data_IF_397524298082
#
_entry.id   IF_397524298082
#
_cell.length_a   1.000
_cell.length_b   1.000
_cell.length_c   1.000
_cell.angle_alpha   90.00
_cell.angle_beta   90.00
_cell.angle_gamma   90.00
#
_symmetry.space_group_name_H-M   'P 1'
#
loop_
_entity.id
_entity.type
_entity.pdbx_description
1 polymer ?
#
# COMPACT_ATOMS: atom_id res chain seq x y z
N UNK A 1 1.45 24.43 -5.20
CA UNK A 1 1.66 25.35 -6.45
C UNK A 1 2.48 24.84 -6.93
N UNK A 2 2.73 23.12 -7.81
CA UNK A 2 3.63 22.55 -8.35
C UNK A 2 4.91 22.55 -7.90
N UNK A 3 5.64 23.14 -7.03
CA UNK A 3 6.65 23.28 -6.10
C UNK A 3 6.93 21.55 -5.88
N UNK A 4 8.19 21.09 -6.01
CA UNK A 4 8.57 19.90 -5.29
C UNK A 4 9.54 20.09 -4.42
N UNK A 5 9.71 19.47 -3.46
CA UNK A 5 10.77 19.30 -2.04
C UNK A 5 11.76 18.80 -2.59
N UNK A 6 13.19 18.70 -2.64
CA UNK A 6 13.61 17.41 -3.06
C UNK A 6 14.28 16.68 -2.07
N UNK A 7 14.46 17.28 -1.08
CA UNK A 7 14.98 16.77 0.52
C UNK A 7 13.83 15.93 1.15
N UNK A 8 12.31 16.19 1.05
CA UNK A 8 11.18 15.52 1.10
C UNK A 8 10.96 14.46 0.24
N UNK A 9 11.50 13.77 -0.62
CA UNK A 9 11.33 12.95 -2.11
C UNK A 9 11.95 11.84 -1.27
N UNK A 10 10.93 10.89 -0.71
CA UNK A 10 11.39 9.44 0.02
C UNK A 10 10.52 8.33 -1.67
N UNK A 11 11.65 7.73 -2.13
CA UNK A 11 11.24 6.43 -3.18
C UNK A 11 11.72 5.34 -1.85
N UNK A 12 10.13 4.15 -2.03
CA UNK A 12 10.59 2.87 -1.72
C UNK A 12 9.61 1.85 -2.56
N UNK A 13 10.92 0.85 -2.76
CA UNK A 13 10.24 0.09 -3.95
C UNK A 13 9.45 -1.52 -2.93
N UNK A 14 8.88 -0.99 -2.21
CA UNK A 14 7.17 -2.03 -2.23
C UNK A 14 6.33 -1.34 -2.71
N UNK A 15 5.46 -2.49 -2.97
CA UNK A 15 4.27 -2.10 -3.65
C UNK A 15 3.10 -3.71 -3.79
N UNK A 16 2.13 -3.49 -4.58
CA UNK A 16 1.68 -4.20 -4.35
C UNK A 16 1.41 -5.47 -5.06
N UNK A 17 2.54 -5.54 -5.60
CA UNK A 17 3.41 -6.97 -6.12
C UNK A 17 4.44 -7.40 -5.18
N UNK A 18 4.83 -6.83 -4.20
CA UNK A 18 5.03 -7.67 -2.82
C UNK A 18 4.48 -7.75 -1.86
N UNK A 19 3.04 -7.51 -1.79
CA UNK A 19 2.17 -7.59 -1.00
C UNK A 19 1.50 -9.54 -1.51
N UNK A 20 1.40 -9.30 -3.52
CA UNK A 20 0.84 -10.59 -3.82
C UNK A 20 1.78 -11.79 -3.44
N UNK A 21 3.53 -11.75 -3.54
CA UNK A 21 4.29 -12.43 -3.37
C UNK A 21 4.23 -12.45 -1.76
N UNK A 22 4.10 -12.13 -0.85
CA UNK A 22 3.97 -12.21 0.51
C UNK A 22 2.68 -12.91 1.07
N UNK A 23 1.62 -12.77 -0.19
CA UNK A 23 0.46 -13.66 0.45
C UNK A 23 0.36 -14.71 -0.15
N UNK A 24 1.05 -14.59 -1.70
CA UNK A 24 1.20 -16.27 -1.96
C UNK A 24 1.69 -17.09 -0.96
N UNK A 25 3.39 -16.46 -0.78
CA UNK A 25 3.91 -17.40 0.17
C UNK A 25 3.16 -17.86 2.11
N UNK A 26 2.24 -17.06 2.07
CA UNK A 26 1.44 -17.10 3.73
C UNK A 26 0.64 -18.23 3.18
N UNK A 27 0.01 -18.09 1.84
CA UNK A 27 -1.42 -18.79 1.81
C UNK A 27 -0.46 -20.57 1.33
N UNK A 28 0.65 -20.52 0.41
CA UNK A 28 1.47 -22.17 0.49
C UNK A 28 1.35 -22.86 1.68
N UNK A 29 1.61 -21.98 2.98
CA UNK A 29 1.92 -22.77 4.34
C UNK A 29 0.52 -23.45 4.67
N UNK A 30 -0.76 -22.25 4.71
CA UNK A 30 -1.78 -22.76 5.35
C UNK A 30 -2.97 -23.36 4.33
N UNK A 31 -3.09 -22.64 3.02
CA UNK A 31 -3.92 -22.84 2.50
C UNK A 31 -3.94 -23.74 1.39
N UNK A 32 -2.80 -23.62 0.52
CA UNK A 32 -2.25 -24.44 -0.54
C UNK A 32 -2.38 -26.16 -0.46
N UNK A 33 -1.56 -26.45 0.96
CA UNK A 33 -0.72 -27.79 0.76
C UNK A 33 -1.70 -28.59 0.10
N UNK A 34 -2.93 -28.32 0.11
CA UNK A 34 -3.83 -29.87 -0.44
C UNK A 34 -4.27 -29.56 -1.85
N UNK A 35 -3.97 -28.62 -2.70
CA UNK A 35 -4.10 -27.73 -4.24
C UNK A 35 -2.81 -28.23 -4.33
N UNK A 36 -2.59 -29.41 -5.12
CA UNK A 36 -1.03 -30.08 -5.45
C UNK A 36 -1.25 -29.60 -7.23
N UNK A 37 -2.53 -28.61 -7.56
CA UNK A 37 -2.47 -28.66 -8.82
C UNK A 37 -2.52 -27.38 -9.82
N UNK A 38 -2.20 -26.56 -8.77
CA UNK A 38 -2.23 -25.34 -8.99
C UNK A 38 -0.85 -24.50 -9.52
N UNK A 39 -0.94 -24.04 -11.01
CA UNK A 39 0.56 -23.76 -11.33
C UNK A 39 0.80 -22.56 -10.84
N UNK A 40 2.39 -22.38 -10.81
CA UNK A 40 3.03 -20.88 -10.13
C UNK A 40 2.14 -19.57 -10.76
N UNK A 41 1.89 -19.38 -11.89
CA UNK A 41 1.21 -18.49 -12.17
C UNK A 41 0.14 -18.31 -12.32
N UNK A 42 -0.87 -19.23 -12.52
CA UNK A 42 -2.19 -19.41 -11.11
C UNK A 42 -2.16 -18.77 -9.99
N UNK A 43 -1.01 -19.45 -8.77
CA UNK A 43 -1.43 -18.82 -7.66
C UNK A 43 -0.82 -17.43 -7.39
N UNK A 44 -0.40 -16.48 -8.25
CA UNK A 44 0.20 -15.32 -8.09
C UNK A 44 -1.00 -14.69 -8.45
N UNK A 45 -2.16 -14.86 -9.59
CA UNK A 45 -3.66 -14.31 -10.11
C UNK A 45 -4.56 -14.62 -8.67
N UNK A 46 -4.54 -15.65 -8.35
CA UNK A 46 -5.38 -16.19 -6.94
C UNK A 46 -4.87 -15.25 -6.09
N UNK A 47 -3.76 -15.06 -5.54
CA UNK A 47 -3.10 -14.20 -4.63
C UNK A 47 -3.31 -12.82 -4.85
N UNK A 48 -3.58 -12.04 -5.80
CA UNK A 48 -3.74 -11.19 -6.34
C UNK A 48 -5.33 -10.64 -6.10
N UNK A 49 -6.40 -11.43 -6.71
CA UNK A 49 -7.66 -11.19 -6.74
C UNK A 49 -7.73 -11.60 -4.84
N UNK A 50 -7.68 -12.17 -4.13
CA UNK A 50 -8.13 -12.32 -2.78
C UNK A 50 -7.00 -11.20 -2.11
N UNK A 51 -6.11 -10.63 -2.44
CA UNK A 51 -5.86 -9.32 -2.28
C UNK A 51 -6.88 -8.29 -2.20
N UNK A 52 -7.11 -8.17 -3.40
CA UNK A 52 -8.07 -6.60 -4.00
C UNK A 52 -9.40 -7.26 -3.17
N UNK A 53 -9.99 -8.43 -3.17
CA UNK A 53 -11.45 -8.56 -2.46
C UNK A 53 -11.41 -8.61 -1.31
N UNK A 54 -10.58 -9.59 -0.64
CA UNK A 54 -10.58 -10.09 0.79
C UNK A 54 -9.71 -8.99 1.89
N UNK A 55 -8.60 -8.88 1.46
CA UNK A 55 -7.39 -8.28 2.30
C UNK A 55 -7.81 -7.00 2.80
N UNK A 56 -7.59 -6.27 4.16
CA UNK A 56 -7.60 -5.12 4.55
C UNK A 56 -6.49 -5.20 5.35
N UNK A 57 -6.51 -3.62 6.08
CA UNK A 57 -5.37 -3.01 7.07
C UNK A 57 -6.13 -3.23 7.87
N UNK A 58 -5.76 -4.01 9.37
CA UNK A 58 -6.00 -3.88 11.02
C UNK A 58 -5.69 -2.48 11.23
N UNK A 59 -6.72 -1.86 12.04
CA UNK A 59 -6.66 -0.48 12.58
C UNK A 59 -5.42 -1.35 13.80
N UNK A 60 -5.12 -2.11 14.61
CA UNK A 60 -4.52 -2.51 15.13
C UNK A 60 -4.04 -3.85 15.16
N UNK A 61 -3.09 -4.02 14.80
CA UNK A 61 -2.71 -5.84 14.10
C UNK A 61 -2.19 -6.39 15.25
N UNK A 62 -1.63 -6.54 16.45
CA UNK A 62 -1.54 -7.17 17.61
C UNK A 62 -2.98 -7.68 18.01
N UNK A 63 -4.07 -6.34 18.38
CA UNK A 63 -5.31 -6.83 18.80
C UNK A 63 -6.19 -7.48 18.09
N UNK A 64 -6.02 -7.42 16.75
CA UNK A 64 -6.86 -8.09 15.43
C UNK A 64 -5.67 -9.94 15.63
N UNK A 65 -4.89 -9.99 15.25
CA UNK A 65 -4.17 -11.24 15.62
C UNK A 65 -4.83 -11.84 16.67
N UNK A 66 -5.07 -11.55 17.71
CA UNK A 66 -5.66 -12.17 19.40
C UNK A 66 -6.74 -12.33 18.53
N UNK A 67 -7.32 -11.47 18.45
CA UNK A 67 -9.16 -11.69 17.68
C UNK A 67 -8.97 -13.46 16.79
N UNK A 68 -8.18 -12.84 15.66
CA UNK A 68 -8.22 -14.10 15.24
C UNK A 68 -7.80 -15.18 15.70
N UNK A 69 -7.05 -15.84 16.56
CA UNK A 69 -6.45 -16.81 17.14
C UNK A 69 -7.90 -17.30 17.92
N UNK A 70 -8.58 -16.13 18.59
CA UNK A 70 -9.55 -16.49 19.49
C UNK A 70 -11.10 -17.25 19.13
N UNK A 71 -11.26 -16.67 17.69
CA UNK A 71 -12.14 -16.31 16.96
C UNK A 71 -12.12 -17.14 15.55
N UNK A 72 -12.98 -17.37 15.31
CA UNK A 72 -13.21 -17.63 13.24
C UNK A 72 -14.27 -16.37 12.22
N UNK A 73 -14.14 -15.58 13.38
CA UNK A 73 -14.78 -13.96 12.37
C UNK A 73 -14.01 -13.76 11.95
N UNK A 74 -12.90 -13.67 11.92
CA UNK A 74 -12.24 -13.39 10.35
C UNK A 74 -12.00 -14.20 9.10
N UNK A 75 -12.48 -15.61 9.14
CA UNK A 75 -12.24 -16.23 8.43
C UNK A 75 -13.35 -16.08 7.05
N UNK A 76 -12.59 -16.39 5.56
CA UNK A 76 -13.39 -16.14 4.63
C UNK A 76 -13.36 -17.17 3.92
N UNK A 77 -14.15 -17.65 3.26
CA UNK A 77 -14.09 -18.95 2.26
C UNK A 77 -13.89 -18.36 0.82
N UNK A 78 -12.64 -18.74 -0.07
CA UNK A 78 -12.66 -18.34 -1.80
C UNK A 78 -12.80 -19.71 -2.05
N UNK A 79 -13.32 -19.43 -3.75
CA UNK A 79 -14.07 -20.76 -4.64
C UNK A 79 -12.70 -20.29 -5.52
N UNK A 80 -11.88 -21.48 -5.37
CA UNK A 80 -10.81 -21.69 -6.69
C UNK A 80 -11.52 -21.98 -7.53
N UNK A 81 -11.13 -21.25 -9.26
CA UNK A 81 -11.24 -21.45 -10.23
C UNK A 81 -11.63 -23.23 -10.68
N UNK A 82 -11.20 -23.81 -9.82
CA UNK A 82 -11.42 -25.53 -10.20
C UNK A 82 -12.45 -25.71 -9.50
N UNK A 83 -13.33 -24.59 -9.05
CA UNK A 83 -14.38 -25.32 -7.73
C UNK A 83 -14.29 -25.88 -6.66
N UNK A 84 -12.69 -26.07 -5.96
CA UNK A 84 -13.13 -26.12 -4.38
C UNK A 84 -12.18 -24.89 -3.80
N UNK A 85 -12.68 -24.92 -2.36
CA UNK A 85 -12.91 -24.16 -1.55
C UNK A 85 -11.64 -24.17 -0.57
N UNK A 86 -11.36 -23.32 -0.35
CA UNK A 86 -10.11 -22.68 0.52
C UNK A 86 -10.63 -21.50 1.41
N UNK A 87 -10.28 -21.94 2.61
CA UNK A 87 -10.14 -20.90 4.44
C UNK A 87 -9.02 -20.07 4.42
N UNK A 88 -9.41 -18.82 4.96
CA UNK A 88 -8.43 -17.94 5.34
C UNK A 88 -9.14 -17.08 6.28
N UNK A 89 -7.75 -16.66 6.79
CA UNK A 89 -8.28 -15.52 8.19
C UNK A 89 -7.22 -14.30 8.32
N UNK A 90 -6.01 -14.95 9.02
CA UNK A 90 -5.14 -13.97 9.39
C UNK A 90 -4.26 -13.53 8.49
N UNK A 91 -4.47 -14.35 7.47
CA UNK A 91 -3.62 -13.79 6.04
C UNK A 91 -4.21 -12.54 5.72
N UNK A 92 -5.60 -12.51 5.92
CA UNK A 92 -6.22 -10.96 5.05
C UNK A 92 -5.63 -9.66 5.65
N UNK A 93 -5.26 -9.69 6.73
CA UNK A 93 -4.42 -8.27 7.52
C UNK A 93 -3.19 -8.33 7.59
N UNK A 94 -2.22 -9.78 7.49
CA UNK A 94 -1.23 -9.46 7.78
C UNK A 94 -0.51 -9.67 6.37
N UNK A 95 -0.94 -10.06 5.74
CA UNK A 95 -0.34 -9.08 4.16
C UNK A 95 -0.56 -7.65 3.74
N UNK A 96 -1.49 -6.99 3.77
CA UNK A 96 -1.02 -5.96 4.17
C UNK A 96 -0.38 -5.03 5.18
N UNK A 97 -0.05 -5.95 6.02
CA UNK A 97 0.91 -5.24 7.45
C UNK A 97 2.29 -4.80 6.96
N UNK A 98 2.28 -5.25 5.55
CA UNK A 98 4.16 -5.52 5.31
C UNK A 98 3.88 -4.02 4.59
N UNK A 99 3.36 -2.97 4.74
CA UNK A 99 3.00 -1.68 4.49
C UNK A 99 3.56 -0.71 5.53
N UNK A 100 3.11 -1.43 6.69
CA UNK A 100 3.32 -0.42 8.21
C UNK A 100 5.00 -1.47 8.85
N UNK A 101 4.86 -2.65 8.52
CA UNK A 101 6.10 -3.71 9.46
C UNK A 101 6.50 -4.14 7.86
N UNK A 102 7.52 -4.07 7.19
CA UNK A 102 8.06 -5.00 6.18
C UNK A 102 9.28 -5.78 6.69
N UNK A 103 9.86 -5.62 8.41
CA UNK A 103 10.87 -6.20 8.64
C UNK A 103 9.74 -7.71 9.49
N UNK A 104 8.76 -8.37 8.63
CA UNK A 104 8.01 -9.58 9.03
C UNK A 104 9.07 -10.52 8.57
N UNK A 105 9.64 -11.38 9.51
CA UNK A 105 10.88 -12.37 9.39
C UNK A 105 10.97 -13.45 8.25
N UNK A 106 9.57 -13.55 7.78
CA UNK A 106 9.08 -14.42 6.12
C UNK A 106 9.22 -13.54 5.56
N UNK A 107 9.09 -12.50 5.03
CA UNK A 107 9.70 -11.69 3.82
C UNK A 107 10.99 -11.69 3.63
N UNK A 108 11.56 -11.21 4.67
CA UNK A 108 12.82 -10.55 4.77
C UNK A 108 13.88 -11.92 4.39
N UNK A 109 13.04 -13.19 4.24
CA UNK A 109 14.07 -14.53 4.04
C UNK A 109 13.97 -14.86 2.04
N UNK A 110 13.28 -13.72 1.57
CA UNK A 110 13.39 -14.49 0.13
C UNK A 110 12.66 -13.28 -0.39
N UNK A 111 12.58 -12.29 -0.44
CA UNK A 111 12.29 -11.20 -1.48
C UNK A 111 13.01 -9.87 -1.70
N UNK A 112 14.40 -10.50 -1.31
CA UNK A 112 15.53 -9.00 -0.66
C UNK A 112 14.90 -7.88 -1.09
N UNK A 113 14.17 -7.78 -0.05
CA UNK A 113 13.61 -6.45 0.53
C UNK A 113 14.61 -5.21 1.49
N UNK A 114 14.69 -4.17 0.37
CA UNK A 114 15.80 -3.13 0.62
C UNK A 114 15.63 -3.09 2.44
N UNK A 115 17.28 -3.38 3.24
CA UNK A 115 17.07 -2.80 4.69
C UNK A 115 16.49 -1.12 5.28
N UNK A 116 16.47 -0.55 4.55
CA UNK A 116 16.27 0.79 4.67
C UNK A 116 14.34 1.23 4.73
N UNK A 117 13.41 0.47 4.59
CA UNK A 117 12.29 0.77 4.30
C UNK A 117 11.65 0.24 5.98
N UNK A 118 11.24 1.27 6.40
CA UNK A 118 10.41 1.36 7.90
C UNK A 118 9.29 1.05 8.22
N UNK A 119 8.30 1.24 7.02
CA UNK A 119 7.35 1.34 7.13
C UNK A 119 6.23 3.30 6.55
N UNK A 120 5.71 2.70 5.84
CA UNK A 120 5.18 4.01 5.26
C UNK A 120 4.33 5.28 6.07
N UNK A 121 4.35 4.74 7.37
CA UNK A 121 4.18 6.07 8.61
C UNK A 121 5.49 6.48 9.10
N UNK A 122 6.32 5.50 9.06
CA UNK A 122 7.59 6.17 9.19
C UNK A 122 8.49 7.00 8.03
N UNK A 123 7.86 6.60 6.60
CA UNK A 123 8.25 7.32 5.84
C UNK A 123 7.66 8.70 5.67
N UNK A 124 6.33 8.88 5.64
CA UNK A 124 5.55 10.27 5.57
C UNK A 124 6.37 10.90 6.63
N UNK A 125 6.18 10.68 7.96
CA UNK A 125 6.94 11.14 8.97
C UNK A 125 8.25 11.48 8.51
N UNK A 126 9.13 10.94 8.22
CA UNK A 126 10.67 11.38 8.08
C UNK A 126 10.66 12.85 6.55
N UNK A 127 9.76 12.24 5.78
CA UNK A 127 9.45 13.71 4.50
C UNK A 127 9.26 14.39 5.12
N UNK A 128 8.04 14.67 5.91
CA UNK A 128 7.90 16.00 6.62
C UNK A 128 8.81 16.62 7.31
N UNK A 129 9.50 15.57 8.11
CA UNK A 129 10.51 16.28 9.24
C UNK A 129 11.67 16.90 8.05
N UNK A 130 12.07 16.43 7.35
CA UNK A 130 13.26 16.62 6.29
C UNK A 130 12.88 17.82 5.54
N UNK A 131 11.52 18.73 5.53
CA UNK A 131 11.15 19.77 5.16
C UNK A 131 11.38 21.21 6.29
N UNK A 132 11.88 22.30 5.86
CA UNK A 132 11.55 23.02 6.65
C UNK A 132 10.49 23.21 7.77
N UNK A 133 11.21 23.98 8.51
CA UNK A 133 9.72 23.48 10.04
C UNK A 133 8.87 24.60 9.95
N UNK A 134 8.71 25.86 9.30
CA UNK A 134 7.54 26.50 8.88
C UNK A 134 6.51 26.13 7.91
N UNK A 135 7.14 25.34 7.11
CA UNK A 135 6.08 24.39 6.10
C UNK A 135 5.20 23.17 6.57
N UNK A 136 6.25 22.54 7.47
CA UNK A 136 5.39 20.78 7.91
C UNK A 136 3.97 21.43 8.58
N UNK A 137 3.73 22.16 9.78
CA UNK A 137 1.78 22.51 9.91
C UNK A 137 1.43 22.12 8.27
N UNK A 138 1.52 22.34 7.22
CA UNK A 138 0.69 22.43 6.21
C UNK A 138 0.92 21.40 5.20
N UNK A 139 2.03 20.63 5.56
CA UNK A 139 2.07 19.00 5.18
C UNK A 139 0.96 17.87 5.88
N UNK A 140 1.44 18.55 7.38
CA UNK A 140 0.27 17.54 8.51
C UNK A 140 -0.93 17.98 8.01
N UNK A 141 -1.29 18.96 7.69
CA UNK A 141 -2.99 19.15 7.37
C UNK A 141 -3.56 18.96 5.92
N UNK A 142 -2.33 18.21 5.15
CA UNK A 142 -2.46 18.11 3.62
C UNK A 142 -2.27 17.01 3.00
N UNK A 143 -1.90 15.97 4.05
CA UNK A 143 -1.17 14.50 3.33
C UNK A 143 -2.55 13.67 2.37
N UNK A 144 -2.16 14.09 0.84
CA UNK A 144 -2.40 13.22 -0.21
C UNK A 144 -2.63 11.94 -0.23
N UNK A 145 -3.82 10.70 -0.31
CA UNK A 145 -3.07 9.44 -0.49
C UNK A 145 -3.33 8.89 -1.97
N UNK A 146 -2.96 8.27 -2.93
CA UNK A 146 -3.11 7.79 -4.14
C UNK A 146 -2.43 6.50 -4.18
N UNK A 147 -3.23 5.65 -5.40
CA UNK A 147 -2.80 4.14 -5.99
C UNK A 147 -3.38 2.96 -5.34
N UNK A 148 -3.09 2.10 -5.68
CA UNK A 148 -3.55 1.06 -5.31
C UNK A 148 -4.11 -0.14 -4.44
N UNK A 149 -2.66 0.72 -3.59
CA UNK A 149 -2.73 -0.26 -2.37
C UNK A 149 -3.24 0.67 -0.80
N UNK A 150 -3.41 2.17 -1.72
CA UNK A 150 -4.46 2.76 -0.43
C UNK A 150 -5.82 2.67 -0.99
N UNK A 151 -6.14 1.11 -1.17
CA UNK A 151 -7.39 1.08 -1.48
C UNK A 151 -8.02 0.27 -0.21
N UNK A 152 -6.98 -0.41 0.53
CA UNK A 152 -7.47 -1.37 1.52
C UNK A 152 -8.35 -0.91 2.17
N UNK A 153 -9.21 -1.45 2.60
CA UNK A 153 -10.21 -0.83 3.74
C UNK A 153 -9.46 -0.87 4.98
N UNK A 154 -9.56 0.27 5.89
CA UNK A 154 -8.72 0.62 7.21
C UNK A 154 -7.44 1.04 6.48
N UNK A 155 -7.15 1.31 5.72
CA UNK A 155 -5.78 1.69 5.55
C UNK A 155 -5.32 3.46 6.30
N UNK A 156 -6.29 4.23 5.34
CA UNK A 156 -6.74 5.18 5.82
C UNK A 156 -6.68 5.58 7.49
N UNK A 157 -7.48 4.93 8.05
CA UNK A 157 -7.63 4.91 9.49
C UNK A 157 -6.47 4.60 10.75
N UNK A 158 -5.82 3.80 9.70
CA UNK A 158 -4.04 2.83 9.94
C UNK A 158 -3.67 4.09 10.12
N UNK A 159 -2.88 4.51 8.63
CA UNK A 159 -1.60 5.90 8.56
C UNK A 159 -1.75 6.95 9.19
N UNK A 160 -3.50 7.46 9.24
CA UNK A 160 -3.66 8.30 10.06
C UNK A 160 -3.66 8.51 12.09
N UNK A 161 -3.86 7.03 12.56
CA UNK A 161 -3.47 6.41 13.63
C UNK A 161 -2.05 6.84 14.17
N UNK A 162 -0.98 5.99 13.20
CA UNK A 162 0.33 5.97 13.09
C UNK A 162 0.90 7.21 13.20
N UNK A 163 0.51 8.32 12.24
CA UNK A 163 1.06 9.55 12.30
C UNK A 163 0.63 10.50 13.40
N UNK A 164 -0.46 10.35 13.84
CA UNK A 164 -0.82 10.98 14.87
C UNK A 164 0.27 10.70 16.19
N UNK A 165 0.54 9.40 16.71
CA UNK A 165 1.43 9.03 17.48
C UNK A 165 2.50 9.06 17.44
N UNK A 166 3.02 9.79 15.85
CA UNK A 166 4.69 10.15 15.35
C UNK A 166 4.46 12.01 15.89
N UNK A 167 3.93 12.26 14.99
CA UNK A 167 3.70 13.62 14.85
C UNK A 167 3.66 14.76 16.60
N UNK A 168 3.82 15.77 16.64
CA UNK A 168 4.01 16.55 17.54
C UNK A 168 2.78 16.94 18.04
N UNK A 169 1.42 17.11 18.81
CA UNK A 169 0.57 17.36 19.84
C UNK A 169 -0.10 18.34 19.28
N UNK A 170 0.04 19.31 18.49
CA UNK A 170 -0.19 20.78 18.18
C UNK A 170 -0.25 20.56 16.73
N UNK A 171 0.12 19.56 15.99
CA UNK A 171 -0.20 19.23 14.49
C UNK A 171 -1.54 19.15 14.20
N UNK A 172 -2.26 19.51 13.26
CA UNK A 172 -3.42 19.16 12.94
C UNK A 172 -3.14 18.34 12.15
N UNK A 173 -3.25 16.98 11.82
CA UNK A 173 -3.48 16.28 10.51
C UNK A 173 -4.80 15.73 9.90
N UNK A 174 -4.71 15.75 8.72
CA UNK A 174 -5.43 15.49 7.64
C UNK A 174 -5.29 14.73 6.72
N UNK A 175 -6.18 13.76 6.04
CA UNK A 175 -6.09 12.97 5.13
C UNK A 175 -7.14 13.46 4.09
N UNK A 176 -6.75 13.36 2.79
CA UNK A 176 -7.16 13.57 1.73
C UNK A 176 -7.59 11.96 0.98
N UNK A 177 -8.17 11.38 1.27
CA UNK A 177 -8.16 10.61 0.58
C UNK A 177 -9.48 10.50 -0.50
N UNK A 178 -9.69 10.41 -2.32
CA UNK A 178 -10.28 10.52 -3.00
C UNK A 178 -10.93 9.17 -3.18
N UNK A 179 -12.33 9.08 -3.59
CA UNK A 179 -12.91 7.58 -3.96
C UNK A 179 -12.52 6.90 -5.34
N UNK A 180 -11.39 8.18 -6.10
CA UNK A 180 -11.14 6.96 -6.95
C UNK A 180 -9.62 7.24 -7.34
N UNK A 181 -8.96 7.21 -5.96
CA UNK A 181 -7.70 7.28 -5.35
C UNK A 181 -6.72 6.12 -6.77
N UNK A 182 -6.71 5.37 -6.94
CA UNK A 182 -6.78 3.91 -7.49
C UNK A 182 -6.06 4.86 -8.73
N UNK A 183 -7.10 5.33 -9.65
CA UNK A 183 -6.26 6.56 -10.66
C UNK A 183 -6.11 7.23 -10.24
N UNK A 184 -5.85 7.98 -9.67
CA UNK A 184 -5.49 9.47 -9.21
C UNK A 184 -4.10 10.24 -9.94
N UNK A 185 -3.75 8.98 -10.19
CA UNK A 185 -2.08 9.82 -11.11
C UNK A 185 -2.61 9.59 -12.71
N UNK A 186 -3.47 8.97 -13.07
CA UNK A 186 -3.85 9.01 -14.55
C UNK A 186 -4.96 9.92 -14.99
N UNK A 187 -5.82 10.33 -13.55
CA UNK A 187 -6.72 11.31 -13.66
C UNK A 187 -5.66 13.02 -13.81
N UNK A 188 -4.74 12.84 -13.10
CA UNK A 188 -3.83 13.93 -13.05
C UNK A 188 -3.15 14.06 -14.76
N UNK A 189 -2.98 12.88 -14.78
CA UNK A 189 -2.53 12.90 -16.17
C UNK A 189 -3.31 13.53 -17.17
N UNK A 190 -4.21 13.09 -17.53
CA UNK A 190 -5.39 13.05 -18.44
C UNK A 190 -5.22 14.43 -18.42
N UNK A 191 -5.70 15.27 -17.18
CA UNK A 191 -6.01 16.68 -17.04
C UNK A 191 -4.83 17.37 -17.76
N UNK A 192 -3.83 17.51 -17.21
CA UNK A 192 -2.57 17.65 -17.46
C UNK A 192 -2.35 17.94 -19.23
N UNK A 193 -2.69 16.49 -19.72
CA UNK A 193 -2.84 16.63 -21.45
C UNK A 193 -3.30 17.38 -21.94
N UNK A 194 -4.84 17.23 -21.14
CA UNK A 194 -5.67 18.76 -21.88
C UNK A 194 -5.77 20.45 -21.36
N UNK A 195 -4.98 20.48 -20.81
CA UNK A 195 -4.27 21.99 -20.83
C UNK A 195 -4.25 22.77 -21.98
N UNK A 196 -4.14 23.45 -22.19
CA UNK A 196 -3.44 24.62 -23.53
C UNK A 196 -2.18 24.58 -23.65
N UNK A 197 -1.78 24.57 -22.28
CA UNK A 197 -0.36 24.93 -21.92
C UNK A 197 0.53 23.95 -22.14
N UNK A 198 0.17 22.57 -22.29
CA UNK A 198 0.61 21.42 -22.59
C UNK A 198 1.66 20.91 -23.72
N UNK A 199 1.56 21.89 -24.78
CA UNK A 199 2.04 21.66 -26.00
C UNK A 199 3.38 22.82 -25.72
N UNK A 200 3.35 23.09 -24.54
CA UNK A 200 4.81 24.31 -24.01
C UNK A 200 5.90 23.54 -23.04
N UNK A 201 4.97 22.47 -22.43
CA UNK A 201 5.79 21.39 -21.49
C UNK A 201 6.82 20.09 -22.29
N UNK A 202 6.22 19.39 -23.39
CA UNK A 202 6.79 18.65 -24.11
C UNK A 202 7.49 18.91 -25.17
N UNK A 203 8.57 18.32 -25.25
CA UNK A 203 9.32 18.35 -26.47
C UNK A 203 8.82 17.66 -28.14
N UNK A 204 8.67 18.33 -28.65
CA UNK A 204 7.99 18.25 -30.42
C UNK A 204 8.83 17.02 -30.87
N UNK A 205 8.40 16.49 -31.89
CA UNK A 205 8.92 15.55 -32.68
C UNK A 205 9.84 16.19 -33.49
N UNK A 206 9.73 17.28 -34.17
CA UNK A 206 10.94 18.15 -34.79
C UNK A 206 12.31 18.54 -33.61
N UNK A 207 11.91 19.01 -31.98
CA UNK A 207 12.95 19.48 -31.40
C UNK A 207 13.41 18.40 -31.16
N UNK A 208 13.42 16.92 -31.30
CA UNK A 208 13.76 15.96 -30.63
C UNK A 208 14.69 15.07 -31.74
N UNK A 209 14.14 15.82 -33.17
CA UNK A 209 15.14 15.23 -34.41
C UNK A 209 16.53 16.25 -34.07
N UNK A 210 16.17 17.75 -34.04
CA UNK A 210 17.33 18.04 -34.18
C UNK A 210 18.97 18.05 -33.19
#
# INVERSE_FOLDING_TARGET
KGYSRPEGIIRCNIGGRDIDAFLQLILDDCAFPRANYIFGSQKKEIAHDIKEKHCYVAYDYDAELQKAKNTSECNVSYTLPEGNEMTFGEERFTAPELLFKPQMDIFRSEAGCSSKFEGIDQHIFNCINKCDIDIRKDFYANIVISGGCTMFEGFQERVEKEIIRLAPPTMKIKFVAYPERKYGVWNGGSILGSLPTFSQMVITHDEYND
#
